data_IF_554150950529
#
_entry.id   IF_554150950529
#
_cell.length_a   1.000
_cell.length_b   1.000
_cell.length_c   1.000
_cell.angle_alpha   90.00
_cell.angle_beta   90.00
_cell.angle_gamma   90.00
#
_symmetry.space_group_name_H-M   'P 1'
#
loop_
_entity.id
_entity.type
_entity.pdbx_description
1 polymer ?
#
# COMPACT_ATOMS: atom_id res chain seq x y z
N UNK A 1 -1.01 13.17 19.96
CA UNK A 1 -0.96 11.39 19.57
C UNK A 1 -1.72 11.81 18.47
N UNK A 2 -1.36 10.68 17.72
CA UNK A 2 -1.24 9.95 16.29
C UNK A 2 -3.17 9.36 16.23
N UNK A 3 -3.13 9.57 15.08
CA UNK A 3 -4.84 8.71 14.69
C UNK A 3 -3.66 7.40 13.65
N UNK A 4 -4.29 6.44 13.11
CA UNK A 4 -4.00 6.31 12.23
C UNK A 4 -4.56 5.51 11.33
N UNK A 5 -4.63 5.53 9.91
CA UNK A 5 -4.83 4.53 8.78
C UNK A 5 -4.11 3.64 8.04
N UNK A 6 -4.92 2.53 7.82
CA UNK A 6 -4.25 1.41 6.98
C UNK A 6 -5.16 1.18 5.80
N UNK A 7 -4.26 0.95 4.70
CA UNK A 7 -4.73 0.45 3.33
C UNK A 7 -4.31 -0.18 2.19
N UNK A 8 -4.95 -1.23 2.21
CA UNK A 8 -4.61 -2.66 1.45
C UNK A 8 -4.38 -2.46 -0.29
N UNK A 9 -3.64 -2.39 -0.99
CA UNK A 9 -3.23 -2.41 -2.39
C UNK A 9 -2.94 -3.57 -3.08
N UNK A 10 -4.20 -4.32 -3.36
CA UNK A 10 -3.55 -5.76 -4.14
C UNK A 10 -2.56 -5.52 -5.24
N UNK A 11 -1.65 -6.86 -4.78
CA UNK A 11 -1.03 -7.17 -6.45
C UNK A 11 -1.66 -8.17 -7.48
N UNK A 12 -2.17 -7.27 -8.32
CA UNK A 12 -2.38 -8.49 -9.34
C UNK A 12 -1.63 -8.96 -10.49
N UNK A 13 -1.37 -10.07 -10.01
CA UNK A 13 -0.48 -11.25 -11.07
C UNK A 13 -0.95 -11.51 -12.05
N UNK A 14 -1.40 -10.49 -13.01
CA UNK A 14 -1.61 -11.06 -14.49
C UNK A 14 -0.28 -11.09 -15.55
N UNK A 15 -0.24 -11.86 -16.26
CA UNK A 15 0.81 -12.11 -17.22
C UNK A 15 1.54 -11.15 -18.03
N UNK A 16 0.74 -9.61 -17.08
CA UNK A 16 0.82 -8.82 -18.01
C UNK A 16 1.16 -7.05 -17.18
N UNK A 17 0.67 -7.57 -15.73
CA UNK A 17 0.46 -6.28 -14.35
C UNK A 17 2.20 -5.95 -14.20
N UNK A 18 3.04 -5.19 -14.88
CA UNK A 18 4.16 -4.71 -14.23
C UNK A 18 4.57 -4.55 -13.35
N UNK A 19 5.12 -5.06 -11.91
CA UNK A 19 5.03 -4.00 -10.52
C UNK A 19 5.08 -2.69 -10.49
N UNK A 20 5.51 -1.85 -11.72
CA UNK A 20 5.15 -0.43 -11.86
C UNK A 20 3.68 0.14 -12.10
N UNK A 21 3.12 -0.66 -12.36
CA UNK A 21 1.18 -0.01 -12.14
C UNK A 21 1.10 0.03 -10.49
N UNK A 22 1.42 -1.90 -9.69
CA UNK A 22 0.45 -1.61 -8.13
C UNK A 22 1.26 -0.45 -7.42
N UNK A 23 3.02 0.01 -8.18
CA UNK A 23 3.56 0.88 -7.35
C UNK A 23 2.95 2.27 -7.95
N UNK A 24 2.28 2.80 -8.91
CA UNK A 24 1.53 4.06 -9.42
C UNK A 24 0.99 4.20 -8.66
N UNK A 25 -0.23 2.82 -8.23
CA UNK A 25 -1.66 2.83 -7.50
C UNK A 25 -1.34 3.40 -6.24
N UNK A 26 0.20 2.85 -5.55
CA UNK A 26 0.27 3.15 -4.21
C UNK A 26 0.67 4.83 -4.26
N UNK A 27 1.53 4.83 -5.25
CA UNK A 27 1.55 6.59 -5.18
C UNK A 27 0.80 7.46 -4.92
N UNK A 28 0.11 6.97 -5.99
CA UNK A 28 -1.92 7.75 -5.93
C UNK A 28 -2.45 7.59 -4.75
N UNK A 29 -2.55 6.76 -4.09
CA UNK A 29 -3.02 6.56 -2.98
C UNK A 29 -2.57 7.17 -2.03
N UNK A 30 -1.09 7.53 -1.20
CA UNK A 30 -0.37 8.20 -0.97
C UNK A 30 -0.70 9.62 -1.17
N UNK A 31 -0.79 10.02 -2.43
CA UNK A 31 -1.15 11.37 -3.14
C UNK A 31 -2.75 12.20 -2.77
N UNK A 32 -3.83 11.41 -2.88
CA UNK A 32 -5.05 11.36 -2.47
C UNK A 32 -5.35 11.26 -0.98
N UNK A 33 -4.53 10.76 0.04
CA UNK A 33 -4.07 10.99 1.72
C UNK A 33 -3.82 12.04 2.09
N UNK A 34 -2.34 12.43 1.32
CA UNK A 34 -2.25 13.24 1.66
C UNK A 34 -2.71 14.98 1.64
N UNK A 35 -3.84 15.04 0.55
CA UNK A 35 -4.85 16.02 0.44
C UNK A 35 -5.85 16.00 1.52
N UNK A 36 -6.24 14.94 2.01
CA UNK A 36 -7.17 14.79 3.16
C UNK A 36 -5.99 14.96 4.91
N UNK A 37 -4.95 15.37 4.62
CA UNK A 37 -4.08 15.87 5.53
C UNK A 37 -3.28 14.67 6.41
N UNK A 38 -3.26 13.10 6.18
CA UNK A 38 -2.48 12.30 6.03
C UNK A 38 -1.17 12.28 5.68
N UNK A 39 -0.59 11.89 6.87
CA UNK A 39 1.06 12.07 6.40
C UNK A 39 1.07 10.26 5.96
N UNK A 40 2.01 10.00 5.28
CA UNK A 40 2.48 8.64 4.84
C UNK A 40 3.66 8.41 5.43
N UNK A 41 3.94 7.21 6.22
CA UNK A 41 4.70 6.64 7.35
C UNK A 41 5.30 5.61 6.38
N UNK A 42 5.05 4.63 5.91
CA UNK A 42 5.51 3.29 5.70
C UNK A 42 4.26 2.49 4.27
N UNK A 43 5.40 1.73 3.76
CA UNK A 43 4.73 0.17 3.14
C UNK A 43 4.66 -0.64 3.42
N UNK A 44 4.21 -1.88 3.92
CA UNK A 44 4.63 -3.17 3.64
C UNK A 44 3.98 -4.14 3.12
N UNK A 45 5.20 -4.93 2.81
CA UNK A 45 4.71 -6.24 1.82
C UNK A 45 3.52 -7.49 2.38
N UNK A 46 2.33 -7.34 2.07
CA UNK A 46 1.70 -8.43 2.69
C UNK A 46 2.13 -9.56 1.90
N UNK A 47 2.25 -10.86 2.49
CA UNK A 47 2.90 -11.96 2.39
C UNK A 47 1.65 -13.02 1.91
N UNK A 48 1.36 -13.58 0.79
CA UNK A 48 1.02 -14.67 0.28
C UNK A 48 1.20 -15.91 1.29
N UNK A 49 -0.33 -16.22 2.14
CA UNK A 49 0.30 -17.65 2.78
C UNK A 49 -0.15 -18.68 2.92
N UNK A 50 -0.21 -18.99 1.13
CA UNK A 50 -0.52 -20.17 0.56
C UNK A 50 0.56 -20.09 -0.37
N UNK A 51 1.60 -19.25 -0.91
CA UNK A 51 2.52 -19.07 -1.61
C UNK A 51 3.84 -18.31 -1.47
N UNK A 52 3.73 -18.73 -0.09
CA UNK A 52 5.30 -17.86 0.83
C UNK A 52 5.35 -16.28 0.69
N UNK A 53 6.82 -15.70 0.72
CA UNK A 53 7.32 -14.75 0.48
C UNK A 53 6.97 -14.34 -0.63
N UNK A 54 7.41 -15.07 -1.79
CA UNK A 54 7.88 -14.90 -3.13
C UNK A 54 6.92 -14.49 -4.00
N UNK A 55 5.83 -14.41 -3.27
CA UNK A 55 4.62 -13.81 -4.34
C UNK A 55 3.84 -12.73 -3.21
N UNK A 56 3.84 -11.42 -2.95
CA UNK A 56 3.42 -11.15 -2.15
C UNK A 56 1.60 -10.74 -2.39
N UNK A 57 1.14 -10.62 -1.80
CA UNK A 57 -0.44 -10.69 -1.93
C UNK A 57 -1.21 -9.00 -2.08
N UNK A 58 -0.19 -8.18 -1.55
CA UNK A 58 -0.97 -6.73 -1.60
C UNK A 58 0.73 -6.00 -0.80
N UNK A 59 0.49 -4.40 -1.22
CA UNK A 59 1.02 -3.44 -0.20
C UNK A 59 0.23 -2.82 1.27
N UNK A 60 0.75 -2.90 2.01
CA UNK A 60 -0.13 -2.30 3.67
C UNK A 60 0.89 -0.78 3.16
N UNK A 61 -0.31 0.29 2.94
CA UNK A 61 0.00 1.66 3.12
C UNK A 61 -0.69 1.97 4.53
N UNK A 62 0.84 2.62 5.54
CA UNK A 62 0.49 3.02 6.77
C UNK A 62 0.37 4.60 6.52
N UNK A 63 -0.38 5.37 7.04
CA UNK A 63 -0.22 6.28 7.58
C UNK A 63 -0.82 7.31 8.77
N UNK A 64 -0.29 8.11 9.24
CA UNK A 64 -0.85 8.71 10.44
C UNK A 64 -1.13 10.56 10.40
N UNK A 65 -1.89 11.21 11.49
CA UNK A 65 -2.65 12.30 11.42
C UNK A 65 -2.47 13.01 12.64
N UNK A 66 -1.95 14.34 13.04
CA UNK A 66 -1.92 14.51 14.92
C UNK A 66 -3.68 14.79 14.85
N UNK A 67 -4.09 13.78 15.61
CA UNK A 67 -5.52 14.16 17.06
C UNK A 67 -5.77 16.00 16.80
#
# INVERSE_FOLDING_TARGET
>A
MFEYRFIDQEIRNGLLDSSSKTIAECEKIIQEQAKEGWRFVQLVTVPNEKAGVYMPKAYKLIFERPL
#
